data_IF_949282732618
#
_entry.id   IF_949282732618
#
_cell.length_a   1.000
_cell.length_b   1.000
_cell.length_c   1.000
_cell.angle_alpha   90.00
_cell.angle_beta   90.00
_cell.angle_gamma   90.00
#
_symmetry.space_group_name_H-M   'P 1'
#
loop_
_entity.id
_entity.type
_entity.pdbx_description
1 polymer ?
#
# COMPACT_ATOMS: atom_id res chain seq x y z
N UNK A 1 -14.21 -18.91 -19.66
CA UNK A 1 -14.63 -17.87 -18.70
C UNK A 1 -14.50 -17.04 -19.32
N UNK A 2 -15.56 -15.68 -19.30
CA UNK A 2 -15.28 -14.39 -19.23
C UNK A 2 -14.32 -14.01 -18.66
N UNK A 3 -13.06 -13.42 -19.22
CA UNK A 3 -11.80 -12.66 -18.80
C UNK A 3 -12.58 -12.03 -17.63
N UNK A 4 -11.70 -11.93 -16.20
CA UNK A 4 -11.51 -11.35 -15.12
C UNK A 4 -11.68 -9.86 -15.86
N UNK A 5 -12.77 -8.91 -15.76
CA UNK A 5 -12.44 -7.30 -16.05
C UNK A 5 -12.77 -6.86 -14.94
N UNK A 6 -11.43 -6.50 -14.30
CA UNK A 6 -11.14 -5.54 -13.64
C UNK A 6 -11.24 -3.93 -13.64
N UNK A 7 -12.22 -3.75 -14.45
CA UNK A 7 -12.66 -2.23 -14.84
C UNK A 7 -11.79 -1.68 -16.00
N UNK A 8 -11.46 -0.37 -15.79
CA UNK A 8 -10.80 0.29 -16.37
C UNK A 8 -8.93 -0.12 -16.61
N UNK A 9 -7.80 -0.71 -17.98
CA UNK A 9 -6.80 -0.97 -17.42
C UNK A 9 -6.04 -0.17 -17.53
N UNK A 10 -6.45 1.70 -17.99
CA UNK A 10 -5.54 2.25 -17.38
C UNK A 10 -5.32 2.53 -15.63
N UNK A 11 -6.63 2.66 -15.47
CA UNK A 11 -7.30 3.14 -13.86
C UNK A 11 -6.21 1.77 -13.32
N UNK A 12 -6.47 0.40 -13.90
CA UNK A 12 -5.94 -0.30 -12.78
C UNK A 12 -4.24 0.00 -12.78
N UNK A 13 -3.98 -0.03 -14.19
CA UNK A 13 -2.40 0.28 -14.00
C UNK A 13 -2.11 1.66 -13.21
N UNK A 14 -2.61 2.98 -12.91
CA UNK A 14 -2.12 3.71 -12.45
C UNK A 14 -1.89 3.28 -10.38
N UNK A 15 -3.08 2.31 -10.15
CA UNK A 15 -3.31 1.77 -9.36
C UNK A 15 -2.42 0.65 -8.44
N UNK A 16 -2.04 0.19 -9.40
CA UNK A 16 -0.86 -0.97 -9.24
C UNK A 16 0.74 0.10 -9.51
N UNK A 17 0.93 0.78 -9.71
CA UNK A 17 2.19 1.64 -9.47
C UNK A 17 1.94 2.20 -8.57
N UNK A 18 1.14 2.97 -8.35
CA UNK A 18 0.95 3.58 -7.14
C UNK A 18 1.63 2.71 -5.67
N UNK A 19 0.72 1.64 -5.68
CA UNK A 19 0.87 0.58 -4.71
C UNK A 19 2.07 0.01 -4.74
N UNK A 20 3.47 -0.06 -5.70
CA UNK A 20 4.53 0.04 -5.82
C UNK A 20 5.14 1.07 -4.70
N UNK A 21 4.98 2.13 -5.17
CA UNK A 21 5.25 3.18 -4.46
C UNK A 21 5.32 3.22 -3.18
N UNK A 22 3.84 2.70 -2.94
CA UNK A 22 3.70 2.63 -1.43
C UNK A 22 4.16 1.64 -0.72
N UNK A 23 4.43 0.31 -1.19
CA UNK A 23 5.17 -0.86 -0.88
C UNK A 23 6.46 -0.33 -1.11
N UNK A 24 6.99 0.07 -1.35
CA UNK A 24 8.58 0.28 -1.69
C UNK A 24 9.32 1.66 -0.54
N UNK A 25 8.33 2.60 -0.72
CA UNK A 25 8.76 3.26 0.58
C UNK A 25 8.73 3.04 2.25
N UNK A 26 7.79 1.94 2.13
CA UNK A 26 7.37 1.54 3.70
C UNK A 26 8.56 0.57 3.68
N UNK A 27 8.92 -0.40 2.63
CA UNK A 27 10.23 -1.22 2.83
C UNK A 27 11.39 -0.43 3.17
N UNK A 28 11.53 0.50 2.09
CA UNK A 28 12.98 1.21 2.69
C UNK A 28 12.83 2.02 3.90
N UNK A 29 12.09 2.49 4.56
CA UNK A 29 11.60 2.79 5.77
C UNK A 29 12.16 1.56 6.62
N UNK A 30 11.24 0.53 6.52
CA UNK A 30 11.97 -0.61 7.23
C UNK A 30 12.70 -1.24 7.62
N UNK A 31 13.81 -1.52 6.31
CA UNK A 31 14.69 -1.62 6.24
C UNK A 31 15.85 -0.54 7.19
N UNK A 32 15.95 0.39 6.98
CA UNK A 32 16.49 1.33 8.04
C UNK A 32 16.73 1.05 9.29
N UNK A 33 15.36 0.31 9.83
CA UNK A 33 15.84 -0.01 11.62
C UNK A 33 16.15 -1.95 12.13
N UNK A 34 16.68 -2.44 10.61
CA UNK A 34 17.31 -3.30 10.94
C UNK A 34 18.96 -2.95 11.06
N UNK A 35 19.31 -4.05 11.68
CA UNK A 35 20.99 -4.36 11.66
C UNK A 35 21.53 -5.26 10.72
N UNK A 36 20.90 -6.06 10.21
CA UNK A 36 21.65 -7.31 8.93
C UNK A 36 20.54 -7.68 8.11
N UNK A 37 20.80 -7.56 6.96
CA UNK A 37 20.05 -7.92 5.86
C UNK A 37 18.67 -9.18 6.17
N UNK A 38 19.24 -10.53 6.56
CA UNK A 38 18.20 -11.29 7.45
C UNK A 38 17.00 -10.64 7.88
N UNK A 39 18.17 -9.23 9.17
CA UNK A 39 17.19 -9.22 9.79
C UNK A 39 15.77 -8.10 9.07
N UNK A 40 16.25 -7.40 7.85
CA UNK A 40 15.54 -6.27 7.08
C UNK A 40 14.73 -7.13 6.51
N UNK A 41 15.07 -8.51 6.07
CA UNK A 41 13.80 -9.30 5.01
C UNK A 41 12.81 -9.85 6.38
N UNK A 42 13.39 -10.36 7.44
CA UNK A 42 12.07 -10.46 8.26
C UNK A 42 11.03 -9.41 8.90
N UNK A 43 11.49 -8.01 9.23
CA UNK A 43 10.68 -7.19 9.74
C UNK A 43 9.75 -6.69 8.11
N UNK A 44 10.28 -6.93 6.83
CA UNK A 44 9.70 -6.48 5.56
C UNK A 44 8.60 -7.43 5.66
N UNK A 45 8.98 -8.54 5.94
CA UNK A 45 8.04 -9.57 5.44
C UNK A 45 7.18 -9.52 7.05
N UNK A 46 7.00 -9.62 8.09
CA UNK A 46 6.17 -9.35 9.34
C UNK A 46 5.29 -7.64 8.96
N UNK A 47 5.98 -6.83 8.38
CA UNK A 47 4.74 -5.31 8.47
C UNK A 47 4.62 -5.95 7.10
N UNK A 48 5.06 -6.26 5.77
CA UNK A 48 3.80 -6.69 4.98
C UNK A 48 2.58 -7.09 5.13
N UNK A 49 2.60 -8.68 5.76
CA UNK A 49 1.56 -9.52 6.50
C UNK A 49 0.90 -8.60 7.66
N UNK A 50 1.38 -7.89 8.59
CA UNK A 50 0.70 -6.97 9.55
C UNK A 50 -0.12 -6.05 8.93
N UNK A 51 -0.14 -5.27 7.65
CA UNK A 51 -0.62 -4.12 6.98
C UNK A 51 -1.44 -5.10 6.46
N UNK A 52 -1.01 -6.26 5.53
CA UNK A 52 -2.53 -6.84 4.54
C UNK A 52 -3.43 -7.27 5.32
N UNK A 53 -3.27 -8.08 6.44
CA UNK A 53 -4.07 -8.00 7.18
C UNK A 53 -4.88 -7.28 8.61
N UNK A 54 -4.36 -6.02 8.77
CA UNK A 54 -5.27 -5.30 8.98
C UNK A 54 -6.06 -3.88 7.83
N UNK A 55 -5.07 -4.26 6.83
CA UNK A 55 -6.35 -3.81 5.30
C UNK A 55 -7.28 -4.21 4.50
N UNK A 56 -7.51 -5.33 5.49
CA UNK A 56 -8.54 -6.36 4.64
C UNK A 56 -8.48 -7.40 3.49
N UNK A 57 -7.19 -7.57 3.13
CA UNK A 57 -6.67 -8.56 2.23
C UNK A 57 -7.47 -9.65 2.51
N UNK A 58 -7.53 -10.20 4.20
CA UNK A 58 -8.02 -11.64 3.75
C UNK A 58 -9.55 -11.55 4.32
N UNK A 59 -9.76 -10.59 5.01
CA UNK A 59 -10.86 -10.02 5.66
C UNK A 59 -12.29 -8.84 5.01
N UNK A 60 -12.76 -8.91 4.28
CA UNK A 60 -13.91 -7.67 3.62
C UNK A 60 -13.97 -6.65 4.72
N UNK A 61 -13.47 -5.50 3.82
CA UNK A 61 -13.50 -4.32 5.36
C UNK A 61 -15.18 -4.45 5.36
N UNK A 62 -16.14 -4.73 4.60
CA UNK A 62 -17.16 -4.29 4.08
C UNK A 62 -18.05 -5.07 5.28
N UNK A 63 -17.57 -6.08 5.87
CA UNK A 63 -18.26 -6.65 7.22
C UNK A 63 -17.17 -6.60 8.41
N UNK A 64 -16.69 -5.99 8.17
CA UNK A 64 -15.52 -5.61 9.99
C UNK A 64 -16.18 -4.73 10.86
N UNK A 65 -16.40 -4.83 11.97
CA UNK A 65 -16.38 -3.42 13.03
C UNK A 65 -15.67 -2.37 12.39
N UNK A 66 -16.76 -1.11 12.71
CA UNK A 66 -16.33 0.22 12.37
C UNK A 66 -15.17 1.27 12.63
N UNK A 67 -14.16 -0.08 14.41
CA UNK A 67 -13.14 0.32 14.39
C UNK A 67 -12.01 -0.37 13.49
N UNK A 68 -11.86 -1.38 12.98
CA UNK A 68 -11.23 -1.84 11.71
C UNK A 68 -11.54 -1.20 10.93
N UNK A 69 -12.33 -0.80 10.41
CA UNK A 69 -12.40 -0.01 9.08
C UNK A 69 -11.91 1.00 9.03
N UNK A 70 -11.91 2.22 9.91
CA UNK A 70 -11.04 2.97 10.41
C UNK A 70 -9.73 3.25 10.25
N UNK A 71 -8.87 2.27 11.22
CA UNK A 71 -7.95 1.82 11.58
C UNK A 71 -7.45 1.36 9.92
N UNK A 72 -8.14 0.52 9.37
CA UNK A 72 -7.59 -0.16 8.22
C UNK A 72 -7.32 0.89 7.06
N UNK A 73 -7.53 2.34 6.70
CA UNK A 73 -7.40 3.08 5.92
C UNK A 73 -5.73 4.45 6.47
N UNK A 74 -5.02 3.31 7.16
CA UNK A 74 -3.74 4.00 7.53
C UNK A 74 -2.66 2.74 6.20
N UNK A 75 -3.31 1.71 6.36
CA UNK A 75 -2.49 0.70 5.54
C UNK A 75 -2.98 1.15 3.75
N UNK A 76 -1.75 0.75 3.15
CA UNK A 76 -1.69 0.78 1.36
C UNK A 76 -2.44 -0.40 0.89
N UNK A 77 -2.97 -1.05 1.77
CA UNK A 77 -4.09 -2.61 1.20
C UNK A 77 -5.41 -2.01 0.83
N UNK A 78 -5.67 -1.16 1.98
CA UNK A 78 -7.69 -0.65 2.45
C UNK A 78 -7.52 -0.11 0.78
N UNK A 79 -6.72 1.33 0.69
CA UNK A 79 -6.57 1.64 -0.63
C UNK A 79 -6.74 1.09 -1.91
N UNK A 80 -5.60 0.49 -1.80
CA UNK A 80 -5.70 -0.81 -3.07
C UNK A 80 -6.71 -1.68 -3.42
N UNK A 81 -7.19 -2.03 -2.42
CA UNK A 81 -8.77 -2.58 -2.23
C UNK A 81 -9.90 -1.66 -2.84
N UNK A 82 -10.07 -0.82 -2.25
CA UNK A 82 -10.76 0.31 -2.40
C UNK A 82 -10.93 0.39 -3.59
N UNK A 83 -10.06 1.40 -4.57
CA UNK A 83 -9.48 1.48 -5.63
C UNK A 83 -9.97 0.33 -6.94
N UNK A 84 -9.56 -1.03 -6.52
CA UNK A 84 -9.94 -2.20 -7.20
C UNK A 84 -12.06 -2.18 -7.35
N UNK A 85 -12.01 -2.33 -6.33
CA UNK A 85 -13.72 -2.10 -5.69
C UNK A 85 -14.71 -0.83 -6.91
N UNK A 86 -14.14 0.21 -6.94
CA UNK A 86 -14.40 1.05 -7.73
C UNK A 86 -14.55 0.95 -8.87
N UNK A 87 -13.07 0.09 -9.75
CA UNK A 87 -12.86 -0.01 -10.94
C UNK A 87 -13.90 -1.06 -11.31
N UNK A 88 -14.44 -2.49 -10.26
CA UNK A 88 -15.25 -3.09 -10.72
C UNK A 88 -16.85 -2.55 -11.08
N UNK A 89 -16.89 -1.26 -10.63
CA UNK A 89 -18.44 -0.61 -10.77
C UNK A 89 -18.42 -0.32 -12.78
N UNK A 90 -19.89 -1.05 -13.33
CA UNK A 90 -19.76 -1.01 -14.60
C UNK A 90 -20.03 0.26 -15.11
N UNK A 91 -18.85 0.76 -15.99
CA UNK A 91 -19.09 1.81 -16.75
C UNK A 91 -17.93 3.27 -15.60
N UNK A 92 -17.10 2.81 -14.83
CA UNK A 92 -16.22 3.31 -14.08
C UNK A 92 -15.38 3.88 -15.06
N UNK A 93 -15.19 5.31 -14.83
CA UNK A 93 -14.18 5.64 -15.53
C UNK A 93 -12.75 6.03 -14.41
N UNK A 94 -11.56 6.64 -15.32
CA UNK A 94 -10.38 6.85 -14.60
C UNK A 94 -10.60 7.73 -13.01
N UNK A 95 -11.53 8.69 -13.06
CA UNK A 95 -11.72 9.37 -12.01
C UNK A 95 -11.82 8.73 -10.59
N UNK A 96 -12.42 7.06 -10.66
CA UNK A 96 -12.98 6.27 -9.83
C UNK A 96 -11.60 6.32 -8.70
N UNK A 97 -10.60 6.22 -9.14
CA UNK A 97 -9.31 5.72 -8.43
C UNK A 97 -8.28 7.04 -8.64
N UNK A 98 -8.49 7.99 -8.55
CA UNK A 98 -7.51 8.96 -8.25
C UNK A 98 -7.56 9.80 -6.53
N UNK A 99 -8.53 9.05 -6.16
CA UNK A 99 -8.55 9.21 -4.78
C UNK A 99 -7.69 8.25 -4.05
N UNK A 100 -7.76 6.98 -4.06
CA UNK A 100 -7.14 6.25 -3.84
C UNK A 100 -5.50 6.05 -4.61
N UNK A 101 -5.25 6.32 -5.68
CA UNK A 101 -4.02 6.88 -6.04
C UNK A 101 -3.60 7.92 -5.36
N UNK A 102 -3.54 9.26 -5.27
CA UNK A 102 -3.30 9.75 -3.92
C UNK A 102 -2.59 9.80 -3.16
N UNK A 103 -3.98 8.84 -2.40
CA UNK A 103 -3.34 8.26 -1.02
C UNK A 103 -2.10 7.45 -0.77
N UNK A 104 -1.92 6.40 -1.81
CA UNK A 104 -0.97 5.54 -1.82
C UNK A 104 0.30 5.70 -2.14
N UNK A 105 0.16 7.63 -3.15
CA UNK A 105 1.47 7.84 -3.24
C UNK A 105 1.91 8.93 -2.34
N UNK A 106 1.29 9.13 -1.31
CA UNK A 106 1.51 10.23 0.11
C UNK A 106 1.99 9.13 0.81
N UNK A 107 1.04 8.16 0.84
CA UNK A 107 2.10 6.72 2.10
C UNK A 107 3.04 6.68 1.22
N UNK A 108 3.44 6.12 0.03
CA UNK A 108 5.05 6.03 -0.39
C UNK A 108 5.69 6.92 -0.28
N UNK A 109 5.39 8.12 -0.66
CA UNK A 109 6.18 9.41 -0.54
C UNK A 109 7.03 9.54 1.15
N UNK A 110 5.63 9.72 1.99
CA UNK A 110 6.07 9.54 3.09
C UNK A 110 7.09 9.15 4.09
N UNK A 111 6.79 7.28 3.73
CA UNK A 111 7.52 6.47 3.97
C UNK A 111 8.94 6.19 3.62
N UNK A 112 8.66 6.76 2.09
CA UNK A 112 10.41 7.05 1.25
C UNK A 112 11.05 8.07 2.00
N UNK A 113 10.46 9.33 2.05
CA UNK A 113 10.98 10.21 2.64
C UNK A 113 11.98 10.58 3.90
N UNK A 114 11.04 9.54 4.89
CA UNK A 114 11.66 9.26 6.42
C UNK A 114 12.97 7.79 6.03
N UNK A 115 12.50 6.92 5.40
CA UNK A 115 13.44 5.75 4.96
C UNK A 115 14.90 6.74 4.23
N UNK A 116 14.70 7.06 3.59
CA UNK A 116 15.94 8.21 3.10
C UNK A 116 16.54 8.90 3.76
N UNK A 117 15.67 9.72 4.43
CA UNK A 117 16.17 10.32 6.12
C UNK A 117 16.97 9.62 7.00
N UNK A 118 16.74 8.86 7.07
CA UNK A 118 17.41 7.59 7.89
C UNK A 118 18.51 6.85 7.68
N UNK A 119 18.53 6.66 6.44
CA UNK A 119 19.65 6.32 5.79
C UNK A 119 20.72 6.62 5.64
N UNK A 120 20.57 8.27 5.22
CA UNK A 120 21.33 9.40 5.14
C UNK A 120 22.32 9.57 6.43
N UNK A 121 21.17 9.72 7.35
CA UNK A 121 22.28 9.48 8.67
C UNK A 121 22.47 8.61 9.10
N UNK A 122 22.55 7.13 9.05
CA UNK A 122 23.33 6.30 9.07
C UNK A 122 24.31 6.08 8.52
N UNK A 123 24.54 6.32 7.41
CA UNK A 123 26.00 6.45 6.23
C UNK A 123 26.87 7.32 7.23
N UNK A 124 26.21 8.76 7.09
CA UNK A 124 27.25 10.17 7.81
C UNK A 124 28.13 9.28 8.93
N UNK A 125 27.36 8.94 10.01
CA UNK A 125 27.81 8.59 11.17
C UNK A 125 28.84 7.26 11.07
N UNK A 126 28.73 6.78 9.54
CA UNK A 126 30.30 5.70 9.69
C UNK A 126 31.04 6.30 9.09
#
# INVERSE_FOLDING_TARGET
>A
PPGCQLGNPVGVALLALAAVVAASGITALVTTLARTEQQADGLNSIVAVSLAVLGGTFIPLSTAPELLSQISLVTPHAWFLDGLNELAVPGSGIGAVLLPVGVLLIIGSVTGVIGLVRARRLVVTR
#
